data_IF_311299855670
#
_entry.id   IF_311299855670
#
_cell.length_a   1.000
_cell.length_b   1.000
_cell.length_c   1.000
_cell.angle_alpha   90.00
_cell.angle_beta   90.00
_cell.angle_gamma   90.00
#
_symmetry.space_group_name_H-M   'P 1'
#
loop_
_entity.id
_entity.type
_entity.pdbx_description
1 polymer ?
#
# COMPACT_ATOMS: atom_id res chain seq x y z
N UNK A 1 -26.80 -40.62 34.03
CA UNK A 1 -26.06 -38.74 33.80
C UNK A 1 -25.02 -38.85 32.79
N UNK A 2 -25.73 -37.98 31.79
CA UNK A 2 -24.95 -37.62 30.18
C UNK A 2 -24.31 -36.15 30.71
N UNK A 3 -23.12 -36.33 30.99
CA UNK A 3 -22.31 -35.13 31.18
C UNK A 3 -22.12 -34.13 29.68
N UNK A 4 -22.44 -33.44 29.15
CA UNK A 4 -22.67 -32.61 28.25
C UNK A 4 -21.31 -31.50 28.30
N UNK A 5 -20.36 -31.69 27.68
CA UNK A 5 -18.72 -30.77 27.72
C UNK A 5 -20.04 -29.43 26.99
N UNK A 6 -18.94 -28.61 27.58
CA UNK A 6 -19.59 -27.08 26.76
C UNK A 6 -18.44 -26.84 25.63
N UNK A 7 -19.12 -26.76 24.29
CA UNK A 7 -18.40 -26.40 22.91
C UNK A 7 -17.77 -24.98 23.08
N UNK A 8 -16.71 -25.08 23.54
CA UNK A 8 -15.70 -23.81 23.10
C UNK A 8 -15.70 -23.48 21.86
N UNK A 9 -16.75 -22.94 21.58
CA UNK A 9 -16.39 -22.36 20.15
C UNK A 9 -15.03 -21.60 20.14
N UNK A 10 -14.12 -22.76 19.09
CA UNK A 10 -12.63 -22.38 18.72
C UNK A 10 -13.08 -21.28 17.75
N UNK A 11 -12.13 -19.97 18.03
CA UNK A 11 -11.90 -18.52 16.95
C UNK A 11 -10.93 -19.24 16.34
N UNK A 12 -11.63 -19.49 14.89
CA UNK A 12 -10.86 -19.89 13.72
C UNK A 12 -9.81 -19.03 13.23
N UNK A 13 -8.76 -19.33 12.92
CA UNK A 13 -7.96 -17.61 12.86
C UNK A 13 -8.55 -17.18 11.78
N UNK A 14 -8.65 -15.81 12.19
CA UNK A 14 -8.96 -14.90 11.23
C UNK A 14 -7.87 -14.30 10.04
N UNK A 15 -8.45 -15.26 8.35
CA UNK A 15 -7.54 -15.09 8.09
C UNK A 15 -7.78 -13.68 7.61
N UNK A 16 -6.80 -12.58 7.59
CA UNK A 16 -6.81 -11.60 7.11
C UNK A 16 -7.49 -10.81 5.63
N UNK A 17 -8.38 -10.09 5.68
CA UNK A 17 -8.81 -10.38 4.29
C UNK A 17 -7.95 -9.34 3.46
N UNK A 18 -7.37 -10.03 2.01
CA UNK A 18 -6.52 -9.20 1.24
C UNK A 18 -7.01 -8.14 0.55
N UNK A 19 -6.13 -6.79 0.17
CA UNK A 19 -6.63 -5.57 -0.22
C UNK A 19 -7.48 -6.16 -1.43
N UNK A 20 -8.68 -5.66 -2.18
CA UNK A 20 -8.83 -5.49 -3.46
C UNK A 20 -9.35 -4.36 -3.92
N UNK A 21 -9.00 -4.17 -5.21
CA UNK A 21 -8.66 -2.64 -5.67
C UNK A 21 -10.77 -2.26 -6.10
N UNK A 22 -11.20 -0.98 -5.58
CA UNK A 22 -12.17 -0.37 -4.70
C UNK A 22 -12.68 -0.99 -3.56
N UNK A 23 -12.08 -1.53 -2.48
CA UNK A 23 -12.28 -1.65 -1.14
C UNK A 23 -12.47 -0.21 -0.57
N UNK A 24 -13.51 0.05 0.40
CA UNK A 24 -13.26 0.71 1.61
C UNK A 24 -13.07 1.27 2.47
N UNK A 25 -12.44 0.76 3.03
CA UNK A 25 -11.14 0.91 4.11
C UNK A 25 -10.96 2.43 4.52
N UNK A 26 -10.98 2.24 6.41
CA UNK A 26 -10.57 2.62 7.12
C UNK A 26 -8.71 2.63 6.78
N UNK A 27 -7.87 3.46 7.13
CA UNK A 27 -6.67 4.10 7.11
C UNK A 27 -6.20 2.79 7.90
N UNK A 28 -6.25 2.46 9.29
CA UNK A 28 -6.18 1.40 10.19
C UNK A 28 -6.28 -0.06 9.33
N UNK A 29 -7.52 0.08 8.78
CA UNK A 29 -7.67 -1.80 8.38
C UNK A 29 -6.77 -1.69 6.88
N UNK A 30 -6.43 -0.68 5.99
CA UNK A 30 -5.36 -0.80 5.16
C UNK A 30 -3.96 -1.01 5.47
N UNK A 31 -3.70 -0.75 6.61
CA UNK A 31 -2.39 -0.09 6.89
C UNK A 31 -2.07 -1.89 7.75
N UNK A 32 -3.02 -2.27 8.26
CA UNK A 32 -3.44 -3.96 9.04
C UNK A 32 -3.15 -4.92 7.59
N UNK A 33 -4.11 -4.88 6.38
CA UNK A 33 -4.36 -5.69 5.62
C UNK A 33 -3.10 -5.35 4.94
N UNK A 34 -2.42 -4.73 4.50
CA UNK A 34 -1.01 -4.34 3.79
C UNK A 34 0.08 -4.68 4.26
N UNK A 35 0.10 -4.57 5.33
CA UNK A 35 1.46 -5.09 6.37
C UNK A 35 1.42 -6.87 6.20
N UNK A 36 -0.10 -7.58 6.46
CA UNK A 36 -0.10 -9.02 5.86
C UNK A 36 0.18 -9.50 4.62
N UNK A 37 0.42 -8.50 3.30
CA UNK A 37 0.28 -9.17 1.97
C UNK A 37 1.59 -8.35 1.78
N UNK A 38 2.90 -9.34 2.05
CA UNK A 38 4.35 -9.31 1.64
C UNK A 38 4.48 -9.24 0.21
N UNK A 39 3.72 -10.03 -0.54
CA UNK A 39 3.76 -10.26 -2.32
C UNK A 39 3.53 -8.76 -3.09
N UNK A 40 2.68 -8.35 -1.77
CA UNK A 40 1.96 -7.19 -2.66
C UNK A 40 3.03 -5.88 -3.29
N UNK A 41 3.08 -5.77 -4.58
CA UNK A 41 4.14 -4.67 -5.32
C UNK A 41 3.72 -3.38 -4.40
N UNK A 42 2.64 -2.44 -4.81
CA UNK A 42 2.04 -1.46 -4.65
C UNK A 42 1.01 -1.31 -4.50
N UNK A 43 0.01 -1.01 -3.41
CA UNK A 43 -1.69 -0.45 -3.20
C UNK A 43 -1.15 0.73 -2.55
N UNK A 44 -2.41 2.04 -2.72
CA UNK A 44 -2.34 2.84 -2.04
C UNK A 44 -3.84 3.30 -1.60
N UNK A 45 -4.64 4.33 -0.64
CA UNK A 45 -5.03 4.08 0.13
C UNK A 45 -5.63 5.75 -0.19
N UNK A 46 -6.73 6.52 -1.20
CA UNK A 46 -6.87 7.75 -1.40
C UNK A 46 -8.43 7.55 -1.27
N UNK A 47 -9.09 8.48 -0.62
CA UNK A 47 -10.50 9.03 0.05
C UNK A 47 -11.05 7.86 0.38
N UNK A 48 -10.44 7.05 1.40
CA UNK A 48 -10.66 5.72 1.43
C UNK A 48 -10.70 4.65 0.30
N UNK A 49 -10.27 4.73 -0.64
CA UNK A 49 -10.59 3.31 -1.66
C UNK A 49 -9.25 3.01 -1.93
N UNK A 50 -9.27 1.55 -1.90
CA UNK A 50 -7.76 1.19 -2.54
C UNK A 50 -7.87 1.27 -3.56
N UNK A 51 -6.43 1.57 -3.99
CA UNK A 51 -6.35 1.15 -5.79
C UNK A 51 -4.74 0.81 -5.61
N UNK A 52 -4.79 -0.78 -6.42
CA UNK A 52 -3.69 -1.60 -6.05
C UNK A 52 -2.89 -1.18 -7.94
N UNK A 53 -1.79 -1.22 -7.38
CA UNK A 53 -0.66 -1.17 -8.86
C UNK A 53 0.10 -2.18 -9.34
N UNK A 54 -0.85 -2.84 -10.21
CA UNK A 54 -0.02 -4.26 -10.93
C UNK A 54 0.62 -4.03 -12.29
N UNK A 55 0.73 -3.21 -12.52
CA UNK A 55 0.68 -2.91 -14.34
C UNK A 55 2.54 -3.18 -14.07
N UNK A 56 3.41 -3.65 -14.81
CA UNK A 56 4.55 -3.98 -15.12
C UNK A 56 4.78 -2.37 -16.34
N UNK A 57 6.12 -1.67 -15.73
CA UNK A 57 6.42 -0.10 -16.60
C UNK A 57 7.11 -0.70 -17.77
N UNK A 58 7.16 -0.14 -18.49
CA UNK A 58 7.62 -0.38 -19.66
C UNK A 58 9.14 0.52 -19.97
N UNK A 59 10.14 -0.13 -20.25
CA UNK A 59 11.68 0.93 -20.04
C UNK A 59 11.27 2.31 -21.49
N UNK A 60 11.09 2.26 -22.53
CA UNK A 60 10.86 2.91 -23.57
C UNK A 60 9.57 4.23 -23.17
N UNK A 61 8.40 3.66 -22.55
CA UNK A 61 7.38 4.31 -22.25
C UNK A 61 7.18 4.92 -21.21
N UNK A 62 7.84 4.91 -20.20
CA UNK A 62 7.73 4.80 -18.56
C UNK A 62 9.21 5.11 -17.72
N UNK A 63 10.24 3.97 -18.16
CA UNK A 63 10.85 4.20 -17.24
C UNK A 63 12.17 5.00 -17.67
N UNK A 64 12.32 5.62 -19.01
CA UNK A 64 13.01 6.21 -19.15
C UNK A 64 12.76 7.91 -18.85
N UNK A 65 11.53 7.52 -19.70
CA UNK A 65 10.99 9.64 -19.31
C UNK A 65 10.30 10.05 -17.97
N UNK A 66 10.53 8.88 -17.25
CA UNK A 66 10.28 8.68 -15.56
C UNK A 66 12.14 9.66 -14.77
N UNK A 67 12.92 8.41 -15.22
CA UNK A 67 14.47 9.09 -14.95
C UNK A 67 14.80 10.08 -15.56
N UNK A 68 14.34 10.69 -16.46
CA UNK A 68 14.66 12.08 -17.23
C UNK A 68 14.17 13.15 -16.39
N UNK A 69 12.96 12.94 -16.09
CA UNK A 69 11.81 13.92 -14.93
C UNK A 69 12.42 13.62 -13.84
N UNK A 70 12.72 12.68 -13.18
CA UNK A 70 13.44 12.46 -11.58
C UNK A 70 14.82 13.23 -11.84
N UNK A 71 15.85 12.73 -12.32
CA UNK A 71 16.63 13.75 -12.56
C UNK A 71 16.57 15.31 -12.40
N UNK A 72 16.19 15.82 -13.50
CA UNK A 72 15.74 17.26 -13.61
C UNK A 72 15.36 17.56 -12.13
N UNK A 73 14.35 16.92 -11.58
CA UNK A 73 14.06 17.32 -10.15
C UNK A 73 15.46 17.29 -8.88
N UNK A 74 15.82 16.06 -9.37
CA UNK A 74 17.07 16.12 -8.36
C UNK A 74 17.99 16.92 -8.32
N UNK A 75 18.29 17.52 -9.38
CA UNK A 75 19.04 18.50 -9.86
C UNK A 75 18.62 20.38 -9.45
N UNK A 76 17.61 20.08 -9.60
CA UNK A 76 16.36 21.06 -8.79
C UNK A 76 16.61 21.25 -7.15
N UNK A 77 16.15 20.15 -6.41
CA UNK A 77 16.64 19.73 -5.25
C UNK A 77 17.69 20.02 -4.83
N UNK A 78 18.89 19.73 -4.89
CA UNK A 78 20.30 20.38 -5.13
C UNK A 78 20.63 21.61 -4.76
N UNK A 79 19.90 22.14 -5.37
CA UNK A 79 20.27 23.65 -5.13
C UNK A 79 18.88 24.43 -4.00
N UNK A 80 17.98 23.81 -4.32
CA UNK A 80 16.90 24.12 -3.19
C UNK A 80 16.54 23.88 -2.02
N UNK A 81 17.08 24.95 -0.73
CA UNK A 81 16.76 24.09 0.32
C UNK A 81 15.66 23.83 0.84
N UNK A 82 15.07 22.95 2.03
CA UNK A 82 14.17 22.64 2.88
C UNK A 82 13.12 21.83 1.35
N UNK A 83 13.61 21.38 0.17
CA UNK A 83 12.40 20.97 -0.53
C UNK A 83 12.96 19.26 -0.17
N UNK A 84 11.44 18.41 -0.09
CA UNK A 84 11.72 16.96 -0.41
C UNK A 84 11.37 16.31 -1.69
N UNK A 85 12.00 15.42 -1.91
CA UNK A 85 11.98 14.60 -3.06
C UNK A 85 11.67 13.17 -2.46
N UNK A 86 11.02 12.36 -3.28
CA UNK A 86 11.07 10.98 -2.89
C UNK A 86 10.42 10.33 -4.55
N UNK A 87 10.72 9.03 -4.60
CA UNK A 87 10.73 8.51 -6.11
C UNK A 87 10.04 7.28 -5.31
N UNK A 88 9.25 6.56 -5.96
CA UNK A 88 8.67 5.35 -5.51
C UNK A 88 8.22 5.23 -3.87
N UNK A 89 8.20 5.57 -2.94
CA UNK A 89 8.01 6.03 -1.91
C UNK A 89 6.82 5.81 -1.34
N UNK A 90 5.98 5.46 0.18
CA UNK A 90 5.10 5.37 0.55
C UNK A 90 5.58 7.04 1.69
N UNK A 91 3.88 7.89 1.53
CA UNK A 91 3.88 8.91 2.22
C UNK A 91 2.74 8.59 2.88
N UNK A 92 2.14 9.14 4.09
CA UNK A 92 1.22 9.13 4.79
C UNK A 92 0.63 10.92 4.70
N UNK A 93 0.01 11.45 4.07
CA UNK A 93 -0.78 12.77 3.79
C UNK A 93 -1.58 13.07 5.10
N UNK A 94 -2.30 12.31 5.88
CA UNK A 94 -3.69 12.74 6.95
C UNK A 94 -3.01 11.61 8.38
N UNK A 95 -2.61 12.55 8.97
CA UNK A 95 -3.03 12.25 10.83
C UNK A 95 -4.03 11.03 11.17
#
# INVERSE_FOLDING_TARGET
MITVEPITLAKSPQTIPRLENGDKLTRREFERRYNAMPNLKKAELIERIVYIMASPLRITNHGEPHADIIGWLSVYKAFTPNLQLGDNCTVRLDT
#
